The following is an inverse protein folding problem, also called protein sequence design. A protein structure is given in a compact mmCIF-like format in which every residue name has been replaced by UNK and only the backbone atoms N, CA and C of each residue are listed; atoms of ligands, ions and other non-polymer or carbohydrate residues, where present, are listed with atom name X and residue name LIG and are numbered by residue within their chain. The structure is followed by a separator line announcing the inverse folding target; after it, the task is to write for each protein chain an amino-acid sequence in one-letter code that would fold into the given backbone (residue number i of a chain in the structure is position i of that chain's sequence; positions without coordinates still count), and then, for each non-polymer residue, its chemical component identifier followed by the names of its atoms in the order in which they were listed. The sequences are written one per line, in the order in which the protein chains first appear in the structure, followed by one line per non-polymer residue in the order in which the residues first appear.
data_IF_737153173604
#
_entry.id   IF_737153173604
#
_cell.length_a   1.000
_cell.length_b   1.000
_cell.length_c   1.000
_cell.angle_alpha   90.00
_cell.angle_beta   90.00
_cell.angle_gamma   90.00
#
_symmetry.space_group_name_H-M   'P 1'
#
loop_
_entity.id
_entity.type
_entity.pdbx_description
1 polymer ?
#
# COMPACT_ATOMS: atom_id res chain seq x y z
N UNK A 1 12.93 15.87 -29.74
CA UNK A 1 13.69 15.72 -28.68
C UNK A 1 12.80 14.65 -28.08
N UNK A 2 13.77 13.61 -27.51
CA UNK A 2 13.21 12.48 -26.89
C UNK A 2 13.74 12.48 -25.55
N UNK A 3 12.82 12.79 -24.35
CA UNK A 3 13.06 12.70 -23.11
C UNK A 3 12.47 11.05 -22.97
N UNK A 4 13.35 10.57 -22.93
CA UNK A 4 13.38 9.26 -22.32
C UNK A 4 12.52 8.78 -20.74
N UNK A 5 11.21 9.19 -21.12
CA UNK A 5 10.39 8.74 -19.55
C UNK A 5 10.78 7.31 -19.06
N UNK A 6 11.56 7.15 -18.06
CA UNK A 6 12.31 6.04 -17.57
C UNK A 6 10.64 4.96 -17.32
N UNK A 7 10.54 4.14 -17.39
CA UNK A 7 9.64 3.03 -17.82
C UNK A 7 9.05 3.10 -16.48
N UNK A 8 7.72 3.54 -16.56
CA UNK A 8 6.89 2.97 -15.07
C UNK A 8 7.18 1.65 -15.01
N UNK A 9 7.60 1.49 -13.90
CA UNK A 9 8.25 0.35 -13.30
C UNK A 9 7.02 -0.99 -13.06
N UNK A 10 7.75 -2.33 -13.36
CA UNK A 10 6.63 -3.78 -13.31
C UNK A 10 5.51 -3.47 -12.48
N UNK A 11 4.50 -3.71 -12.53
CA UNK A 11 3.93 -3.92 -11.10
C UNK A 11 4.89 -5.22 -10.61
N UNK A 12 5.08 -4.88 -9.00
CA UNK A 12 5.13 -5.85 -7.91
C UNK A 12 4.09 -7.40 -8.40
N UNK A 13 5.16 -8.33 -7.93
CA UNK A 13 4.48 -9.40 -8.49
C UNK A 13 3.95 -10.11 -6.89
N UNK A 14 3.38 -11.34 -6.61
CA UNK A 14 2.98 -12.01 -5.07
C UNK A 14 4.13 -12.37 -4.68
N UNK A 15 5.27 -12.65 -5.55
CA UNK A 15 6.49 -13.56 -4.78
C UNK A 15 7.31 -12.65 -4.18
N UNK A 16 7.25 -11.18 -4.99
CA UNK A 16 8.26 -10.35 -4.28
C UNK A 16 7.54 -9.56 -3.10
N UNK A 17 6.38 -9.79 -2.81
CA UNK A 17 5.53 -8.98 -1.23
C UNK A 17 5.92 -10.56 -0.51
N UNK A 18 5.97 -11.46 -1.11
CA UNK A 18 6.16 -12.94 0.00
C UNK A 18 7.62 -12.64 0.57
N UNK A 19 8.31 -12.49 -0.80
CA UNK A 19 9.82 -12.15 0.12
C UNK A 19 9.98 -11.42 0.74
N UNK A 20 9.70 -10.28 0.59
CA UNK A 20 9.97 -9.18 1.28
C UNK A 20 9.41 -8.94 2.62
N UNK A 21 8.21 -9.72 2.89
CA UNK A 21 7.28 -10.28 4.31
C UNK A 21 8.40 -10.85 5.10
N UNK A 22 8.63 -11.59 4.16
CA UNK A 22 9.78 -12.81 5.32
C UNK A 22 11.06 -12.32 5.47
N UNK A 23 11.59 -11.18 4.70
CA UNK A 23 12.89 -10.06 4.93
C UNK A 23 12.65 -9.61 5.81
N UNK A 24 11.58 -9.10 5.83
CA UNK A 24 11.31 -8.25 7.13
C UNK A 24 10.97 -9.06 8.54
N UNK A 25 10.62 -9.85 8.86
CA UNK A 25 10.48 -10.80 9.55
C UNK A 25 11.58 -11.26 10.24
N UNK A 26 12.52 -11.75 9.35
CA UNK A 26 13.69 -11.83 10.10
C UNK A 26 14.62 -10.84 10.62
N UNK A 27 14.97 -9.46 10.19
CA UNK A 27 15.02 -8.23 10.45
C UNK A 27 14.29 -7.79 11.91
N UNK A 28 13.09 -8.32 12.03
CA UNK A 28 12.29 -7.71 13.34
C UNK A 28 12.73 -8.55 13.89
N UNK A 29 12.97 -10.05 13.64
CA UNK A 29 13.46 -11.11 15.19
C UNK A 29 14.91 -10.93 15.48
N UNK A 30 15.88 -10.29 14.30
CA UNK A 30 17.26 -9.49 14.76
C UNK A 30 17.10 -8.60 15.73
N UNK A 31 16.02 -7.66 15.67
CA UNK A 31 16.58 -5.90 16.42
C UNK A 31 15.61 -6.15 17.27
N UNK A 32 14.44 -7.25 17.41
CA UNK A 32 13.57 -6.70 18.95
C UNK A 32 13.85 -7.57 19.38
N UNK A 33 14.08 -7.97 20.37
CA UNK A 33 14.17 -9.23 21.76
C UNK A 33 12.79 -9.54 22.13
N UNK A 34 11.63 -9.14 22.14
CA UNK A 34 10.66 -8.96 23.15
C UNK A 34 9.15 -9.55 21.98
N UNK A 35 9.56 -10.70 22.61
CA UNK A 35 7.71 -11.47 22.06
C UNK A 35 7.47 -11.68 20.30
N UNK A 36 8.17 -12.78 19.75
CA UNK A 36 8.20 -13.76 18.40
C UNK A 36 6.53 -13.83 17.87
N UNK A 37 5.75 -13.72 18.92
CA UNK A 37 4.18 -13.65 18.87
C UNK A 37 3.60 -11.64 18.44
N UNK A 38 4.20 -11.19 18.57
CA UNK A 38 3.88 -9.79 18.22
C UNK A 38 4.17 -9.81 16.26
N UNK A 39 5.24 -10.12 15.70
CA UNK A 39 5.74 -9.66 14.10
C UNK A 39 4.33 -9.95 13.25
N UNK A 40 3.31 -11.07 13.62
CA UNK A 40 2.60 -11.19 12.34
C UNK A 40 1.25 -10.09 13.10
N UNK A 41 1.29 -10.01 13.94
CA UNK A 41 0.32 -8.56 14.04
C UNK A 41 0.74 -7.50 13.73
N UNK A 42 1.81 -6.81 13.26
CA UNK A 42 2.67 -6.14 12.88
C UNK A 42 1.60 -5.10 11.87
N UNK A 43 1.08 -4.10 11.54
CA UNK A 43 0.27 -3.72 10.69
C UNK A 43 0.87 -3.53 9.53
N UNK A 44 0.08 -3.43 7.71
CA UNK A 44 0.84 -3.35 7.00
C UNK A 44 -0.19 -1.73 6.40
N UNK A 45 0.35 -1.07 6.00
CA UNK A 45 -0.39 0.22 5.50
C UNK A 45 0.23 0.46 3.78
N UNK A 46 -0.60 0.99 3.00
CA UNK A 46 -0.22 1.89 1.63
C UNK A 46 0.24 3.43 1.90
N UNK A 47 1.35 3.93 1.52
CA UNK A 47 1.81 5.03 1.79
C UNK A 47 1.66 5.67 -0.21
N UNK A 48 1.13 6.77 -0.31
CA UNK A 48 1.08 7.38 -1.48
C UNK A 48 1.65 8.09 -1.47
N UNK A 49 2.74 8.25 -2.55
CA UNK A 49 3.87 9.42 -2.51
C UNK A 49 3.56 10.10 -4.30
N UNK A 50 4.31 11.08 -4.31
CA UNK A 50 3.99 11.79 -5.45
C UNK A 50 5.82 11.69 -6.15
N UNK A 51 5.79 11.05 -7.43
CA UNK A 51 6.48 10.94 -8.43
C UNK A 51 7.48 12.31 -8.47
N UNK A 52 6.98 13.56 -8.16
CA UNK A 52 8.22 14.54 -8.47
C UNK A 52 9.20 14.63 -7.53
N UNK A 53 8.77 14.12 -6.56
CA UNK A 53 9.49 14.76 -5.43
C UNK A 53 9.57 13.67 -4.01
N UNK A 54 8.85 12.23 -4.37
CA UNK A 54 8.74 11.45 -2.76
C UNK A 54 8.36 11.73 -1.95
N UNK A 55 7.62 12.51 -2.01
CA UNK A 55 7.23 12.91 -0.67
C UNK A 55 5.21 12.27 -0.32
N UNK A 56 4.86 12.19 1.00
CA UNK A 56 4.16 11.62 1.11
C UNK A 56 2.74 12.56 1.29
N UNK A 57 1.47 11.78 0.41
CA UNK A 57 0.51 12.54 0.29
C UNK A 57 -0.92 11.68 0.75
N UNK A 58 -0.95 10.88 1.24
CA UNK A 58 -1.54 10.12 1.95
C UNK A 58 -1.11 8.83 2.16
N UNK A 59 -1.50 7.80 3.36
CA UNK A 59 -1.60 6.93 4.21
C UNK A 59 -3.04 5.89 4.12
N UNK A 60 -3.25 4.93 3.48
CA UNK A 60 -4.53 3.73 3.40
C UNK A 60 -4.21 2.33 4.52
N UNK A 61 -5.04 2.23 4.73
CA UNK A 61 -5.35 1.02 5.22
C UNK A 61 -6.02 -0.08 4.23
N UNK A 62 -5.21 -1.54 4.52
CA UNK A 62 -6.00 -2.52 3.49
C UNK A 62 -7.24 -3.47 4.19
N UNK A 63 -8.20 -3.06 3.54
CA UNK A 63 -9.64 -3.79 3.98
C UNK A 63 -9.60 -5.50 3.79
N UNK A 64 -9.01 -6.11 2.35
CA UNK A 64 -8.74 -7.90 1.99
C UNK A 64 -7.73 -7.58 0.85
N UNK A 65 -8.15 -8.34 0.47
CA UNK A 65 -7.01 -8.85 -0.82
C UNK A 65 -7.66 -10.07 -1.28
N UNK A 66 -7.97 -9.87 -3.09
CA UNK A 66 -8.91 -10.57 -3.57
C UNK A 66 -8.18 -11.15 -5.16
N UNK A 67 -8.72 -11.97 -5.85
CA UNK A 67 -8.35 -11.44 -7.46
C UNK A 67 -9.28 -10.90 -7.88
N UNK A 68 -8.45 -10.73 -9.32
CA UNK A 68 -9.73 -9.74 -9.85
C UNK A 68 -10.10 -10.77 -10.75
N UNK A 69 -12.03 -10.65 -11.51
CA UNK A 69 -12.27 -11.09 -12.22
C UNK A 69 -11.89 -12.00 -13.44
N UNK A 70 -10.67 -11.74 -13.85
CA UNK A 70 -10.22 -12.77 -14.87
C UNK A 70 -8.93 -13.36 -14.48
N UNK A 71 -8.61 -13.27 -12.60
CA UNK A 71 -7.41 -14.33 -12.29
C UNK A 71 -6.53 -13.52 -13.15
N UNK A 72 -6.05 -12.53 -13.47
CA UNK A 72 -4.68 -12.24 -14.01
C UNK A 72 -4.20 -10.91 -13.18
N UNK A 73 -4.33 -10.68 -12.06
CA UNK A 73 -3.95 -9.71 -11.10
C UNK A 73 -4.70 -10.07 -9.62
N UNK A 74 -3.52 -9.68 -8.60
CA UNK A 74 -4.43 -9.76 -7.34
C UNK A 74 -4.63 -8.26 -6.62
N UNK A 75 -5.75 -7.96 -5.77
CA UNK A 75 -6.50 -7.15 -6.10
C UNK A 75 -5.72 -6.54 -4.27
N UNK A 76 -5.14 -5.27 -3.54
CA UNK A 76 -5.14 -4.90 -2.57
C UNK A 76 -6.15 -3.76 -2.26
N UNK A 77 -6.94 -4.22 -1.58
CA UNK A 77 -8.26 -3.53 -1.59
C UNK A 77 -8.45 -2.64 -0.47
N UNK A 78 -8.59 -1.31 -0.85
CA UNK A 78 -8.28 -0.32 0.07
C UNK A 78 -9.65 1.06 0.05
N UNK A 79 -9.98 0.88 1.25
CA UNK A 79 -11.11 1.85 1.29
C UNK A 79 -10.39 3.53 1.32
N UNK A 80 -11.56 4.25 0.70
CA UNK A 80 -11.34 5.60 0.12
C UNK A 80 -11.76 6.29 1.28
N UNK A 81 -12.31 6.08 2.21
CA UNK A 81 -13.52 6.80 3.27
C UNK A 81 -11.98 7.61 4.62
N UNK A 82 -13.10 8.77 5.06
CA UNK A 82 -12.52 9.65 5.66
C UNK A 82 -12.16 8.64 7.39
N UNK A 83 -12.39 7.48 7.39
CA UNK A 83 -11.94 7.34 8.69
C UNK A 83 -11.72 6.22 9.14
N UNK A 84 -10.80 5.59 7.57
CA UNK A 84 -9.42 4.59 7.45
C UNK A 84 -8.72 5.04 6.33
N UNK A 85 -8.56 6.16 5.85
CA UNK A 85 -7.29 7.12 5.66
C UNK A 85 -6.27 7.86 6.26
N UNK A 86 -5.47 8.06 6.29
CA UNK A 86 -5.21 9.60 6.67
C UNK A 86 -5.25 10.53 5.54
N UNK A 87 -6.69 11.11 5.20
CA UNK A 87 -6.94 12.12 4.91
C UNK A 87 -7.97 13.26 5.44
N UNK A 88 -7.52 14.18 5.32
CA UNK A 88 -8.28 15.39 6.05
C UNK A 88 -9.11 16.16 4.83
N UNK A 89 -10.22 16.13 5.28
CA UNK A 89 -11.37 16.75 4.48
C UNK A 89 -12.39 17.99 5.88
N UNK A 90 -12.48 19.42 5.54
CA UNK A 90 -12.72 20.44 5.78
C UNK A 90 -12.19 20.62 7.10
N UNK A 91 -10.51 20.85 7.23
CA UNK A 91 -10.26 20.91 8.30
C UNK A 91 -10.06 20.25 9.11
N UNK A 92 -10.87 19.11 9.35
CA UNK A 92 -10.67 18.25 10.33
C UNK A 92 -9.77 17.09 10.23
N UNK A 93 -8.91 16.55 11.58
CA UNK A 93 -7.91 15.66 11.27
C UNK A 93 -8.23 14.39 12.37
N UNK A 94 -8.74 13.70 11.56
CA UNK A 94 -9.03 12.45 12.31
C UNK A 94 -8.00 11.16 12.65
N UNK A 95 -7.84 11.21 13.92
CA UNK A 95 -6.76 9.53 14.23
C UNK A 95 -8.14 8.67 14.35
N UNK A 96 -7.61 7.95 13.35
CA UNK A 96 -8.35 6.61 12.64
C UNK A 96 -7.83 5.30 13.22
N UNK A 97 -8.65 4.59 14.33
CA UNK A 97 -8.79 2.84 13.91
C UNK A 97 -8.17 2.81 12.46
N UNK A 98 -7.30 3.10 12.13
CA UNK A 98 -7.23 2.54 10.75
C UNK A 98 -7.02 0.90 10.85
N UNK A 99 -7.96 -0.07 11.14
CA UNK A 99 -8.20 -1.24 10.89
C UNK A 99 -7.84 -1.79 9.58
N UNK A 100 -6.31 -2.14 9.40
CA UNK A 100 -5.81 -2.57 8.53
C UNK A 100 -5.29 -4.07 8.84
N UNK A 101 -4.95 -4.85 7.52
CA UNK A 101 -4.13 -6.25 7.93
C UNK A 101 -3.12 -6.01 8.16
N UNK A 102 -2.59 -7.08 9.12
CA UNK A 102 -1.51 -7.42 9.91
C UNK A 102 -0.36 -7.95 8.40
N UNK A 103 0.98 -8.28 8.81
CA UNK A 103 1.53 -8.89 7.67
C UNK A 103 1.23 -10.35 7.88
N UNK A 104 0.78 -11.42 8.69
CA UNK A 104 0.26 -12.35 9.12
C UNK A 104 -0.89 -12.47 8.44
N UNK A 105 -2.12 -12.07 8.37
CA UNK A 105 -3.59 -11.46 7.70
C UNK A 105 -3.28 -11.82 6.08
N UNK A 106 -2.13 -11.16 5.45
CA UNK A 106 -2.11 -10.52 4.59
C UNK A 106 -1.15 -11.90 3.87
N UNK A 107 -0.15 -12.73 4.26
CA UNK A 107 0.18 -13.36 3.87
C UNK A 107 -0.50 -14.76 3.68
N UNK A 108 -0.71 -15.23 4.99
CA UNK A 108 -2.31 -16.00 5.26
C UNK A 108 -3.57 -16.08 3.86
N UNK A 109 -3.67 -14.50 3.21
CA UNK A 109 -4.84 -14.24 2.23
C UNK A 109 -3.75 -15.04 0.75
N UNK A 110 -2.80 -14.36 0.68
CA UNK A 110 -1.95 -14.78 -0.27
C UNK A 110 -1.94 -16.23 -0.40
N UNK A 111 -1.43 -17.13 0.25
CA UNK A 111 -1.19 -18.27 0.64
C UNK A 111 -2.95 -19.01 0.31
N UNK A 112 -3.88 -18.78 0.80
CA UNK A 112 -5.43 -19.12 0.41
C UNK A 112 -5.49 -18.74 -1.14
N UNK A 113 -5.13 -18.29 -1.92
CA UNK A 113 -5.11 -17.42 -3.25
C UNK A 113 -4.57 -18.83 -3.66
N UNK A 114 -3.34 -19.04 -3.47
CA UNK A 114 -2.28 -19.92 -3.87
C UNK A 114 -2.76 -21.49 -3.97
N UNK A 115 -3.62 -21.48 -3.15
CA UNK A 115 -4.00 -22.90 -2.81
C UNK A 115 -4.84 -22.77 -4.09
N UNK A 116 -6.52 -22.14 -3.96
CA UNK A 116 -7.52 -21.96 -5.03
C UNK A 116 -7.03 -21.74 -6.26
N UNK A 117 -5.73 -20.99 -7.01
CA UNK A 117 -5.77 -20.64 -8.02
C UNK A 117 -4.80 -22.22 -8.13
N UNK A 118 -3.74 -22.86 -7.80
CA UNK A 118 -2.90 -24.14 -7.95
C UNK A 118 -3.55 -25.22 -8.17
N UNK A 119 -4.27 -25.13 -7.22
CA UNK A 119 -5.29 -26.65 -6.70
C UNK A 119 -6.00 -26.70 -7.96
N UNK A 120 -7.07 -25.91 -7.82
CA UNK A 120 -8.48 -25.47 -8.44
C UNK A 120 -8.20 -25.32 -10.14
N UNK A 121 -7.35 -24.31 -10.57
CA UNK A 121 -7.29 -23.76 -11.50
C UNK A 121 -6.12 -24.46 -12.40
N UNK A 122 -5.01 -25.64 -11.51
CA UNK A 122 -4.12 -26.01 -12.38
C UNK A 122 -2.91 -25.49 -12.73
N UNK A 123 -2.54 -23.88 -12.41
CA UNK A 123 -1.73 -23.04 -12.42
C UNK A 123 -0.35 -23.00 -11.83
N UNK A 124 0.53 -23.08 -12.19
CA UNK A 124 1.85 -23.05 -11.53
C UNK A 124 1.96 -22.53 -10.33
N UNK A 125 3.00 -22.70 -9.68
CA UNK A 125 3.41 -21.67 -8.52
C UNK A 125 4.16 -21.05 -8.98
N UNK A 126 4.74 -20.84 -10.01
CA UNK A 126 5.42 -19.99 -10.49
C UNK A 126 4.82 -18.73 -11.08
N UNK A 127 3.72 -19.29 -11.96
CA UNK A 127 2.97 -17.98 -12.62
C UNK A 127 1.90 -17.90 -11.74
N UNK A 128 1.61 -18.00 -10.25
CA UNK A 128 1.18 -17.71 -9.41
C UNK A 128 2.05 -16.16 -8.84
N UNK A 129 3.23 -16.72 -8.28
CA UNK A 129 4.56 -15.82 -7.90
C UNK A 129 4.44 -14.58 -8.93
N UNK A 130 4.23 -14.94 -9.95
CA UNK A 130 4.47 -13.73 -11.11
C UNK A 130 3.26 -13.27 -11.39
N UNK A 131 2.18 -12.98 -10.50
CA UNK A 131 0.44 -12.70 -10.90
C UNK A 131 1.00 -11.07 -10.43
N UNK A 132 0.97 -10.34 -10.56
CA UNK A 132 1.40 -8.42 -11.04
C UNK A 132 -0.52 -8.44 -9.50
N UNK A 133 0.52 -7.71 -8.44
CA UNK A 133 -0.42 -6.91 -7.27
C UNK A 133 -0.85 -5.92 -7.82
N UNK A 134 -1.84 -5.19 -7.52
CA UNK A 134 -1.79 -3.76 -7.54
C UNK A 134 -2.71 -3.04 -6.35
N UNK A 135 -3.24 -1.91 -5.98
CA UNK A 135 -4.02 -1.71 -5.01
C UNK A 135 -5.29 -1.20 -5.14
N UNK A 136 -6.50 -1.16 -5.04
CA UNK A 136 -7.65 -0.98 -5.60
C UNK A 136 -8.31 -0.37 -4.89
N UNK A 137 -8.54 0.86 -5.01
CA UNK A 137 -9.37 2.06 -4.29
C UNK A 137 -10.40 2.25 -4.10
N UNK A 138 -11.55 1.39 -3.73
CA UNK A 138 -12.78 0.88 -3.40
C UNK A 138 -13.80 1.94 -2.41
N UNK A 139 -14.89 2.82 -3.36
CA UNK A 139 -15.95 3.72 -2.48
C UNK A 139 -16.21 2.51 -1.19
N UNK A 140 -16.27 2.44 0.17
CA UNK A 140 -16.55 2.37 0.84
C UNK A 140 -17.55 1.52 1.26
N UNK A 141 -18.88 2.43 0.99
CA UNK A 141 -20.26 2.38 1.14
C UNK A 141 -20.74 1.87 -0.08
N UNK A 142 -20.21 2.20 -1.85
CA UNK A 142 -20.43 1.64 -2.97
C UNK A 142 -19.95 0.88 -3.56
N UNK A 143 -18.69 -0.25 -2.43
CA UNK A 143 -18.03 -0.81 -3.21
C UNK A 143 -16.89 -0.67 -4.59
N UNK A 144 -17.65 0.28 -5.27
CA UNK A 144 -16.87 1.03 -6.54
C UNK A 144 -15.44 1.31 -6.55
N UNK A 145 -14.95 0.79 -7.30
CA UNK A 145 -13.63 1.27 -7.93
C UNK A 145 -13.51 2.57 -8.09
N UNK A 146 -12.97 3.28 -7.28
CA UNK A 146 -12.32 4.88 -7.81
C UNK A 146 -11.34 5.28 -8.33
N UNK A 147 -10.19 4.59 -7.96
CA UNK A 147 -8.69 4.50 -8.84
C UNK A 147 -8.04 3.10 -8.59
N UNK A 148 -6.92 3.10 -8.77
CA UNK A 148 -5.84 1.83 -8.91
C UNK A 148 -4.14 2.24 -8.89
N UNK A 149 -3.74 1.51 -8.37
CA UNK A 149 -2.08 1.87 -7.85
C UNK A 149 -1.17 1.23 -8.03
N UNK A 150 -0.24 1.56 -8.31
CA UNK A 150 0.71 0.33 -8.84
C UNK A 150 2.13 0.14 -7.67
N UNK A 151 1.85 -0.63 -7.01
CA UNK A 151 2.78 -1.14 -5.63
C UNK A 151 4.29 -0.99 -5.93
N UNK A 152 5.18 0.22 -6.24
CA UNK A 152 6.39 0.46 -6.77
C UNK A 152 7.46 -0.22 -5.71
N UNK A 153 7.18 -0.44 -4.32
CA UNK A 153 8.00 -1.25 -3.33
C UNK A 153 7.55 -1.43 -1.82
N UNK A 154 7.89 -2.19 -1.06
CA UNK A 154 8.04 -2.63 0.27
C UNK A 154 8.60 -2.05 1.28
N UNK A 155 8.80 -1.42 2.20
CA UNK A 155 9.71 -0.76 3.37
C UNK A 155 9.10 -1.23 4.59
N UNK A 156 10.07 -1.27 5.42
CA UNK A 156 9.69 -1.58 7.19
C UNK A 156 10.36 -0.21 7.86
N UNK A 157 9.47 0.03 8.76
CA UNK A 157 10.12 1.45 9.32
C UNK A 157 11.68 1.32 10.52
N UNK A 158 11.89 2.23 10.51
CA UNK A 158 13.27 1.75 11.49
C UNK A 158 12.85 1.49 13.14
N UNK A 159 11.57 1.33 13.53
CA UNK A 159 10.91 1.18 14.69
C UNK A 159 10.72 -0.37 14.92
N UNK A 160 10.07 -0.89 13.29
CA UNK A 160 9.68 -2.36 13.16
C UNK A 160 7.95 -2.10 13.94
N UNK A 161 7.53 -1.34 13.75
CA UNK A 161 5.70 -0.60 13.96
C UNK A 161 5.14 -1.01 13.14
N UNK A 162 5.65 -0.94 12.01
CA UNK A 162 4.98 -1.12 10.56
C UNK A 162 5.54 -1.28 9.46
N UNK A 163 4.56 -2.28 8.70
CA UNK A 163 5.45 -2.13 6.88
C UNK A 163 4.46 -1.55 6.38
N UNK A 164 5.31 -1.14 4.89
CA UNK A 164 4.63 0.22 3.74
C UNK A 164 4.66 -0.79 2.81
N UNK A 165 3.61 -1.07 1.75
CA UNK A 165 3.60 -0.85 0.27
C UNK A 165 3.67 0.72 0.27
N UNK A 166 4.30 1.32 -0.72
CA UNK A 166 4.66 2.23 -1.13
C UNK A 166 4.45 2.46 -2.92
N UNK A 167 3.31 3.30 -3.11
CA UNK A 167 3.03 3.46 -4.71
C UNK A 167 3.07 5.00 -4.51
N UNK A 168 3.46 5.01 -5.93
CA UNK A 168 3.42 6.24 -6.43
C UNK A 168 2.69 6.74 -7.47
N UNK A 169 2.54 8.17 -7.19
CA UNK A 169 1.29 8.42 -8.30
C UNK A 169 2.12 9.62 -9.10
N UNK A 170 2.18 9.39 -10.43
CA UNK A 170 2.53 10.39 -11.69
C UNK A 170 2.16 11.74 -11.77
N UNK A 171 2.63 12.39 -10.77
CA UNK A 171 1.49 14.01 -10.34
C UNK A 171 2.24 14.74 -11.43
N UNK A 172 3.22 14.26 -12.03
CA UNK A 172 3.95 15.44 -13.40
C UNK A 172 3.09 15.47 -14.37
N UNK A 173 2.35 14.41 -14.71
CA UNK A 173 1.32 13.97 -15.87
C UNK A 173 0.24 14.63 -15.46
N UNK A 174 0.06 14.11 -14.57
CA UNK A 174 -1.29 14.39 -13.88
C UNK A 174 -1.31 16.31 -14.06
N UNK A 175 -0.47 16.94 -13.35
CA UNK A 175 -0.99 18.59 -13.58
C UNK A 175 -0.41 19.02 -15.08
N UNK A 176 0.22 18.46 -15.13
CA UNK A 176 0.37 18.94 -16.69
C UNK A 176 -0.97 18.82 -17.07
N UNK A 177 -1.76 17.47 -16.94
CA UNK A 177 -3.40 17.76 -17.61
C UNK A 177 -4.40 18.56 -17.00
N UNK A 178 -3.74 18.99 -15.67
CA UNK A 178 -4.66 19.53 -14.95
C UNK A 178 -4.13 20.43 -14.19
N UNK A 179 -3.44 21.37 -14.06
CA UNK A 179 -2.61 22.56 -13.39
C UNK A 179 -3.50 22.51 -11.90
N UNK A 180 -4.22 22.50 -11.44
CA UNK A 180 -5.37 22.78 -10.37
C UNK A 180 -5.14 22.14 -9.47
N UNK A 181 -4.72 20.76 -9.99
CA UNK A 181 -4.44 19.36 -9.41
C UNK A 181 -2.36 19.71 -7.83
N UNK A 182 -1.97 20.85 -8.62
CA UNK A 182 -0.87 21.05 -7.75
C UNK A 182 -0.95 21.49 -6.57
N UNK A 183 -1.98 22.58 -6.19
CA UNK A 183 -2.41 22.86 -5.26
C UNK A 183 -2.82 21.86 -4.57
N UNK A 184 -3.47 20.72 -4.86
CA UNK A 184 -4.38 19.85 -4.16
C UNK A 184 -3.53 18.67 -3.29
N UNK A 185 -2.42 18.54 -4.29
CA UNK A 185 -0.92 17.47 -3.93
C UNK A 185 -0.33 18.54 -2.60
N UNK A 186 0.49 19.29 -3.51
CA UNK A 186 1.02 20.15 -1.97
C UNK A 186 0.19 20.67 -0.65
N UNK A 187 -0.89 20.57 -0.77
CA UNK A 187 -2.09 21.33 0.86
C UNK A 187 -1.79 19.70 1.44
N UNK A 188 -1.69 18.22 0.15
CA UNK A 188 -2.11 16.87 0.51
C UNK A 188 -0.33 16.53 1.58
N UNK A 189 0.44 17.37 0.52
CA UNK A 189 1.60 17.22 2.07
C UNK A 189 2.32 17.53 2.74
N UNK A 190 1.36 18.95 3.13
CA UNK A 190 1.77 19.88 4.03
C UNK A 190 1.20 19.28 5.33
N UNK A 191 -0.09 18.38 5.13
CA UNK A 191 -1.07 18.46 5.87
C UNK A 191 -0.52 16.99 6.66
N UNK A 192 -0.03 16.06 5.70
CA UNK A 192 0.39 15.13 6.12
C UNK A 192 1.81 15.39 7.04
N UNK A 193 3.05 16.32 6.95
CA UNK A 193 4.07 16.76 7.70
C UNK A 193 3.68 17.38 8.83
N UNK A 194 2.34 18.03 9.01
CA UNK A 194 2.16 18.65 10.00
C UNK A 194 1.33 17.76 11.54
N UNK A 195 0.67 16.31 10.51
CA UNK A 195 0.45 15.80 11.49
C UNK A 195 1.79 14.31 12.08
N UNK A 196 2.60 14.29 11.00
CA UNK A 196 3.50 13.58 12.21
C UNK A 196 4.44 14.27 12.55
N UNK A 197 4.61 15.54 12.43
CA UNK A 197 4.88 16.03 13.43
C UNK A 197 4.62 16.39 15.08
N UNK A 198 3.31 16.17 14.89
CA UNK A 198 2.11 16.70 15.99
C UNK A 198 2.21 15.12 16.45
N UNK A 199 2.17 13.95 16.29
CA UNK A 199 2.52 12.97 16.51
C UNK A 199 3.98 12.13 17.36
N UNK A 200 4.93 13.06 17.09
CA UNK A 200 6.30 12.91 17.41
C UNK A 200 6.47 13.64 18.78
N UNK A 201 5.97 15.20 18.51
CA UNK A 201 5.73 16.02 19.48
C UNK A 201 4.86 15.72 20.77
N UNK A 202 4.12 14.68 20.42
CA UNK A 202 3.21 13.84 22.21
C UNK A 202 3.78 12.43 21.54
N UNK A 203 4.97 12.24 21.55
CA UNK A 203 5.44 10.80 22.19
C UNK A 203 6.35 11.44 23.26
#
# INVERSE_FOLDING_TARGET
MNVNGEKLKNPICVGEILYSHEYFNEILRKNLIKSPDQLSSVPVKIVVKRLSNNKVIDLLGIKRIELNKKKTCIWVVCPSNKKTSIFIQDGNIYKLKLKTLSIGDITKSFEDLKKVICTDDGLSLKCFLDIPVRVVITDEKAEKVVDCLDIATTLINDTGSGVFYHCLVDDIRMISENPSLERILDESEKKYADLISKLIKNR
#
